data_IF_644512387115
#
_entry.id   IF_644512387115
#
_cell.length_a   1.000
_cell.length_b   1.000
_cell.length_c   1.000
_cell.angle_alpha   90.00
_cell.angle_beta   90.00
_cell.angle_gamma   90.00
#
_symmetry.space_group_name_H-M   'P 1'
#
loop_
_entity.id
_entity.type
_entity.pdbx_description
1 polymer ?
#
# COMPACT_ATOMS: atom_id res chain seq x y z
N UNK A 1 -18.30 -16.71 -0.38
CA UNK A 1 -17.78 -16.26 -1.58
C UNK A 1 -16.28 -16.67 -1.71
N UNK A 2 -15.26 -17.11 -2.41
CA UNK A 2 -13.61 -17.85 -2.17
C UNK A 2 -13.05 -16.09 -2.68
N UNK A 3 -12.03 -16.15 -2.08
CA UNK A 3 -11.14 -14.68 -2.00
C UNK A 3 -10.05 -14.98 -1.93
N UNK A 4 -8.84 -14.28 -2.54
CA UNK A 4 -7.02 -14.08 -2.49
C UNK A 4 -6.99 -12.93 -1.86
N UNK A 5 -6.32 -13.18 -1.03
CA UNK A 5 -5.08 -11.81 -0.63
C UNK A 5 -3.29 -12.17 -1.50
N UNK A 6 -3.14 -11.33 -2.45
CA UNK A 6 -2.07 -11.19 -2.93
C UNK A 6 -1.23 -9.73 -2.41
N UNK A 7 -0.03 -9.75 -1.74
CA UNK A 7 0.35 -8.56 -1.20
C UNK A 7 1.84 -8.26 -1.52
N UNK A 8 2.83 -7.30 -1.53
CA UNK A 8 4.03 -7.17 -1.78
C UNK A 8 4.44 -6.32 -0.89
N UNK A 9 5.13 -6.85 0.26
CA UNK A 9 5.41 -5.45 1.50
C UNK A 9 7.25 -6.07 1.78
N UNK A 10 7.50 -4.44 1.91
CA UNK A 10 9.23 -4.91 1.88
C UNK A 10 9.58 -4.44 3.36
N UNK A 11 8.76 -3.36 4.08
CA UNK A 11 9.78 -3.47 5.25
C UNK A 11 8.06 -3.56 6.32
N UNK A 12 7.23 -4.53 6.39
CA UNK A 12 6.51 -5.69 7.31
C UNK A 12 4.61 -4.97 7.26
N UNK A 13 4.80 -3.80 6.96
CA UNK A 13 3.45 -2.66 7.02
C UNK A 13 2.29 -3.86 6.19
N UNK A 14 2.37 -3.85 5.06
CA UNK A 14 1.61 -4.90 3.79
C UNK A 14 1.33 -5.87 4.18
N UNK A 15 2.57 -7.09 5.04
CA UNK A 15 1.88 -7.83 5.34
C UNK A 15 1.06 -8.36 6.54
N UNK A 16 1.24 -6.71 7.60
CA UNK A 16 0.58 -6.76 8.71
C UNK A 16 -1.33 -6.96 8.21
N UNK A 17 -1.42 -5.97 7.06
CA UNK A 17 -2.63 -5.74 7.04
C UNK A 17 -3.17 -6.79 6.19
N UNK A 18 -2.40 -7.63 5.35
CA UNK A 18 -2.56 -8.65 4.64
C UNK A 18 -2.90 -10.11 5.77
N UNK A 19 -2.50 -10.12 6.60
CA UNK A 19 -2.63 -11.15 7.51
C UNK A 19 -3.80 -10.79 8.69
N UNK A 20 -4.20 -9.48 8.80
CA UNK A 20 -5.34 -9.13 9.21
C UNK A 20 -6.91 -8.94 8.69
N UNK A 21 -6.51 -8.88 7.63
CA UNK A 21 -7.23 -8.96 6.18
C UNK A 21 -7.49 -10.48 6.18
N UNK A 22 -6.88 -11.54 6.35
CA UNK A 22 -7.00 -12.87 5.89
C UNK A 22 -7.98 -13.33 7.57
N UNK A 23 -7.48 -12.64 8.86
CA UNK A 23 -8.15 -13.02 9.97
C UNK A 23 -9.80 -12.60 9.97
N UNK A 24 -10.36 -11.66 9.21
CA UNK A 24 -11.31 -10.90 9.51
C UNK A 24 -12.10 -11.72 8.03
N UNK A 25 -11.59 -12.52 7.19
CA UNK A 25 -12.43 -12.63 5.74
C UNK A 25 -12.19 -14.13 5.42
N UNK A 26 -11.12 -14.71 6.38
CA UNK A 26 -10.97 -16.20 5.99
C UNK A 26 -9.99 -16.58 4.71
N UNK A 27 -9.83 -15.10 3.84
CA UNK A 27 -8.88 -15.58 2.61
C UNK A 27 -7.58 -15.81 3.02
N UNK A 28 -7.26 -16.87 2.38
CA UNK A 28 -5.53 -16.59 2.15
C UNK A 28 -4.57 -16.00 1.40
N UNK A 29 -4.16 -15.92 2.47
CA UNK A 29 -2.73 -14.47 1.73
C UNK A 29 -1.26 -15.15 1.72
N UNK A 30 -0.98 -14.40 0.44
CA UNK A 30 0.50 -14.65 -0.16
C UNK A 30 0.96 -13.80 -0.44
N UNK A 31 1.92 -13.57 -0.77
CA UNK A 31 3.11 -12.86 -1.64
C UNK A 31 2.98 -13.09 -3.06
N UNK A 32 2.93 -11.74 -3.66
CA UNK A 32 2.97 -11.57 -5.32
C UNK A 32 4.45 -12.25 -5.93
N UNK A 33 5.15 -12.61 -5.45
CA UNK A 33 6.27 -13.41 -6.07
C UNK A 33 5.92 -15.17 -5.61
N UNK A 34 4.97 -15.44 -4.81
CA UNK A 34 4.28 -17.23 -4.46
C UNK A 34 2.93 -17.55 -5.19
N UNK A 35 2.36 -16.13 -5.84
CA UNK A 35 1.07 -16.15 -6.06
C UNK A 35 1.05 -17.01 -7.31
N UNK A 36 0.21 -18.64 -7.65
CA UNK A 36 -0.24 -18.52 -8.11
C UNK A 36 -1.35 -18.23 -9.08
N UNK A 37 -1.21 -17.92 -10.28
CA UNK A 37 -2.27 -16.77 -10.51
C UNK A 37 -3.50 -17.71 -11.57
N UNK A 38 -3.26 -19.04 -11.79
CA UNK A 38 -3.77 -20.01 -12.07
C UNK A 38 -5.05 -20.10 -10.79
N UNK A 39 -4.57 -20.20 -9.37
CA UNK A 39 -5.11 -20.42 -8.65
C UNK A 39 -6.09 -18.94 -7.88
N UNK A 40 -5.35 -17.62 -8.20
CA UNK A 40 -5.92 -16.72 -8.04
C UNK A 40 -7.15 -16.37 -9.13
N UNK A 41 -7.06 -16.74 -10.44
CA UNK A 41 -7.95 -17.19 -11.67
C UNK A 41 -9.32 -17.67 -11.26
N UNK A 42 -9.46 -18.04 -9.82
CA UNK A 42 -10.36 -18.96 -10.01
C UNK A 42 -10.68 -18.56 -8.59
N UNK A 43 -10.81 -17.40 -7.93
CA UNK A 43 -11.47 -16.71 -6.70
C UNK A 43 -12.72 -15.65 -7.46
N UNK A 44 -13.51 -15.33 -6.67
CA UNK A 44 -14.19 -14.60 -6.79
C UNK A 44 -13.79 -12.90 -6.76
N UNK A 45 -12.85 -12.66 -5.43
CA UNK A 45 -12.32 -11.63 -4.88
C UNK A 45 -10.95 -11.90 -4.91
N UNK A 46 -10.14 -11.13 -5.35
CA UNK A 46 -8.66 -10.40 -5.33
C UNK A 46 -8.59 -9.40 -4.85
N UNK A 47 -7.17 -9.32 -3.71
CA UNK A 47 -7.42 -8.34 -2.86
C UNK A 47 -6.01 -8.00 -2.73
N UNK A 48 -5.24 -7.12 -3.61
CA UNK A 48 -4.23 -6.68 -3.57
C UNK A 48 -2.98 -5.78 -3.05
N UNK A 49 -2.41 -6.22 -1.89
CA UNK A 49 -1.80 -5.26 -0.86
C UNK A 49 -0.14 -4.89 -1.61
N UNK A 50 -0.19 -2.92 -1.38
CA UNK A 50 1.19 -3.03 -1.90
C UNK A 50 1.69 -1.65 -1.32
N UNK A 51 2.70 -1.57 -0.85
CA UNK A 51 3.25 -0.40 -0.47
C UNK A 51 3.88 0.87 -1.55
N UNK A 52 3.86 1.85 -0.70
CA UNK A 52 3.64 3.15 -1.76
C UNK A 52 5.55 3.87 -1.35
N UNK A 53 6.02 3.80 -2.25
CA UNK A 53 7.63 3.92 -2.58
C UNK A 53 8.03 4.69 -3.59
N UNK A 54 8.47 5.65 -3.47
CA UNK A 54 8.78 6.78 -4.67
C UNK A 54 7.39 7.06 -5.24
N UNK A 55 6.39 7.45 -4.45
CA UNK A 55 5.00 7.55 -5.61
C UNK A 55 4.46 6.18 -5.84
N UNK A 56 5.51 4.81 -6.18
CA UNK A 56 4.63 4.08 -7.01
C UNK A 56 3.75 2.74 -5.59
N UNK A 57 3.01 2.47 -6.07
CA UNK A 57 2.43 1.28 -5.36
C UNK A 57 2.52 0.33 -6.18
N UNK A 58 3.45 -0.79 -4.96
CA UNK A 58 4.30 -2.15 -5.05
C UNK A 58 3.52 -3.03 -5.94
N UNK A 59 2.25 -3.63 -5.44
CA UNK A 59 1.31 -4.57 -6.02
C UNK A 59 0.94 -4.40 -7.70
N UNK A 60 0.84 -2.98 -7.88
CA UNK A 60 0.19 -2.78 -8.91
C UNK A 60 0.98 -3.62 -10.47
N UNK A 61 1.95 -3.57 -10.08
CA UNK A 61 3.41 -4.62 -11.79
C UNK A 61 2.40 -5.92 -11.43
N UNK A 62 2.42 -6.55 -10.22
CA UNK A 62 1.74 -7.73 -10.65
C UNK A 62 0.03 -7.67 -11.04
N UNK A 63 -0.32 -6.33 -10.55
CA UNK A 63 -2.11 -6.65 -11.21
C UNK A 63 -1.60 -6.32 -12.53
N UNK A 64 -0.70 -4.94 -13.24
CA UNK A 64 -0.76 -5.10 -14.45
C UNK A 64 -0.25 -6.11 -15.35
N UNK A 65 0.92 -7.16 -14.85
CA UNK A 65 1.01 -8.58 -15.55
C UNK A 65 -0.44 -9.17 -15.69
N UNK A 66 -0.75 -9.28 -14.74
CA UNK A 66 -1.89 -10.61 -14.79
C UNK A 66 -3.51 -10.20 -15.05
N UNK A 67 -3.39 -8.60 -15.45
CA UNK A 67 -4.97 -7.99 -15.80
C UNK A 67 -5.70 -8.83 -16.48
N UNK A 68 -4.96 -9.82 -17.62
CA UNK A 68 -6.45 -10.36 -18.32
C UNK A 68 -6.50 -11.56 -17.69
N UNK A 69 -6.24 -12.10 -16.84
CA UNK A 69 -6.69 -13.16 -16.28
C UNK A 69 -7.56 -12.78 -14.88
N UNK A 70 -7.61 -11.33 -14.05
CA UNK A 70 -8.51 -11.01 -13.01
C UNK A 70 -9.60 -10.00 -13.07
N UNK A 71 -9.18 -9.65 -14.69
CA UNK A 71 -10.64 -8.52 -15.33
C UNK A 71 -12.08 -9.72 -15.44
N UNK A 72 -12.98 -8.74 -14.96
CA UNK A 72 -13.91 -9.30 -14.31
C UNK A 72 -14.60 -9.73 -12.96
N UNK A 73 -13.10 -9.98 -12.49
CA UNK A 73 -13.24 -10.13 -10.98
C UNK A 73 -13.83 -9.00 -10.00
N UNK A 74 -13.79 -9.09 -8.53
CA UNK A 74 -13.80 -7.86 -7.61
C UNK A 74 -12.51 -7.94 -7.30
N UNK A 75 -11.69 -7.03 -8.10
CA UNK A 75 -10.32 -6.35 -7.97
C UNK A 75 -10.63 -5.46 -6.49
N UNK A 76 -10.01 -5.39 -5.68
CA UNK A 76 -9.79 -4.32 -4.61
C UNK A 76 -8.30 -4.15 -4.62
N UNK A 77 -8.12 -3.38 -4.19
CA UNK A 77 -6.54 -2.19 -3.91
C UNK A 77 -6.25 -2.16 -2.51
N UNK A 78 -5.34 -2.13 -1.66
CA UNK A 78 -4.73 -1.18 -0.55
C UNK A 78 -3.71 -0.94 -0.64
N UNK A 79 -3.17 -0.03 -0.26
CA UNK A 79 -1.87 0.62 -0.27
C UNK A 79 -1.56 1.03 0.94
N UNK A 80 -0.09 0.68 1.66
CA UNK A 80 0.25 1.88 2.23
C UNK A 80 1.38 2.66 2.40
N UNK A 81 1.25 4.00 3.33
CA UNK A 81 1.96 4.90 3.17
C UNK A 81 2.36 5.23 4.74
N UNK A 82 3.28 5.79 4.89
CA UNK A 82 4.18 5.87 6.31
C UNK A 82 3.47 7.89 6.90
N UNK A 83 2.56 8.08 6.03
CA UNK A 83 2.03 9.56 6.34
C UNK A 83 0.66 9.40 7.29
N UNK A 84 0.12 10.52 7.88
CA UNK A 84 -1.17 10.28 7.90
C UNK A 84 -1.96 10.21 6.78
N UNK A 85 -3.14 10.13 6.86
CA UNK A 85 -4.46 9.89 5.65
C UNK A 85 -4.00 11.57 4.94
N UNK A 86 -3.80 12.03 3.79
CA UNK A 86 -4.80 12.82 3.21
C UNK A 86 -4.91 12.84 1.78
N UNK A 87 -5.80 13.42 1.43
CA UNK A 87 -6.81 13.32 0.24
C UNK A 87 -6.11 13.77 -0.99
N UNK A 88 -5.49 14.77 -1.10
CA UNK A 88 -4.54 15.38 -2.32
C UNK A 88 -3.41 14.80 -2.48
N UNK A 89 -2.73 14.17 -1.22
CA UNK A 89 -1.43 13.10 -1.84
C UNK A 89 -1.78 11.73 -1.97
N UNK A 90 -3.28 11.18 -1.43
CA UNK A 90 -3.42 9.66 -1.79
C UNK A 90 -3.85 9.55 -3.21
N UNK A 91 -5.14 10.92 -3.76
CA UNK A 91 -5.24 11.11 -5.27
C UNK A 91 -4.10 10.77 -6.02
N UNK A 92 -3.04 11.71 -6.00
CA UNK A 92 -2.04 12.22 -6.56
C UNK A 92 -0.81 10.77 -6.85
N UNK A 93 -1.56 9.77 -5.59
CA UNK A 93 -0.47 8.39 -5.87
C UNK A 93 -1.63 7.95 -6.79
N UNK A 94 -2.83 7.46 -6.54
CA UNK A 94 -3.49 6.69 -7.42
C UNK A 94 -3.56 6.84 -8.84
N UNK A 95 -3.56 8.46 -9.03
CA UNK A 95 -4.00 8.84 -10.43
C UNK A 95 -2.18 8.65 -11.17
N UNK A 96 -1.00 8.31 -10.44
CA UNK A 96 -0.15 8.14 -10.97
C UNK A 96 -0.14 6.79 -11.10
N UNK A 97 -0.45 5.84 -10.88
CA UNK A 97 -0.53 4.61 -10.62
C UNK A 97 -1.77 3.70 -11.29
N UNK A 98 -2.71 4.25 -10.96
CA UNK A 98 -4.09 3.52 -11.63
C UNK A 98 -4.50 4.01 -13.00
N UNK A 99 -3.50 3.84 -13.70
CA UNK A 99 -3.82 4.49 -15.46
C UNK A 99 -4.38 2.98 -16.56
N UNK A 100 -4.88 3.28 -17.46
CA UNK A 100 -5.04 2.48 -18.30
C UNK A 100 -6.42 1.11 -18.14
N UNK A 101 -5.71 -0.03 -18.10
CA UNK A 101 -6.79 -0.84 -17.39
C UNK A 101 -6.31 -1.36 -16.06
N UNK A 102 -5.93 -0.40 -15.07
CA UNK A 102 -6.25 -0.39 -13.63
C UNK A 102 -7.02 0.76 -13.57
N UNK A 103 -7.58 1.61 -14.12
CA UNK A 103 -8.26 2.45 -13.97
C UNK A 103 -9.67 2.30 -13.67
N UNK A 104 -9.75 2.74 -12.26
CA UNK A 104 -11.75 2.17 -11.81
C UNK A 104 -11.26 1.59 -10.53
N UNK A 105 -9.84 0.73 -10.50
CA UNK A 105 -10.37 -0.39 -9.26
C UNK A 105 -10.41 0.30 -8.03
N UNK A 106 -10.68 0.27 -7.31
CA UNK A 106 -11.16 0.70 -5.76
C UNK A 106 -9.59 0.63 -4.78
N UNK A 107 -8.82 1.85 -4.84
CA UNK A 107 -7.46 1.60 -3.74
C UNK A 107 -7.95 2.42 -2.52
N UNK A 108 -7.51 1.75 -1.51
CA UNK A 108 -8.00 2.21 0.25
C UNK A 108 -6.43 2.49 0.76
N UNK A 109 -6.55 3.67 1.57
CA UNK A 109 -5.00 3.83 1.83
C UNK A 109 -5.21 3.14 3.23
N UNK A 110 -4.09 2.56 3.44
CA UNK A 110 -3.97 2.04 5.13
C UNK A 110 -2.30 2.83 5.67
N UNK A 111 -2.46 3.46 6.86
CA UNK A 111 -1.58 4.04 7.66
C UNK A 111 -0.80 2.78 7.83
N UNK A 112 0.33 3.61 7.37
CA UNK A 112 1.80 2.53 7.86
C UNK A 112 2.79 2.54 8.76
N UNK A 113 4.12 1.59 8.78
CA UNK A 113 5.28 1.92 9.47
C UNK A 113 6.64 2.87 8.54
N UNK A 114 7.05 3.63 9.59
CA UNK A 114 8.66 3.99 9.23
C UNK A 114 9.38 3.53 10.22
N UNK A 115 10.62 2.96 10.18
CA UNK A 115 11.80 2.29 10.75
C UNK A 115 12.99 2.76 9.68
N UNK A 116 13.63 3.81 9.98
CA UNK A 116 14.90 3.96 9.25
C UNK A 116 16.00 2.55 9.20
N UNK A 117 16.33 1.96 10.30
CA UNK A 117 16.61 1.06 10.91
C UNK A 117 16.33 -0.21 10.40
N UNK A 118 15.57 -0.60 9.88
CA UNK A 118 15.23 -2.16 8.86
C UNK A 118 15.04 -1.67 7.26
N UNK A 119 15.24 -0.09 7.17
CA UNK A 119 15.38 -0.13 6.13
C UNK A 119 16.92 -0.43 4.88
N UNK A 120 16.77 -1.04 4.14
CA UNK A 120 17.72 -0.97 3.17
C UNK A 120 18.89 0.35 3.05
N UNK A 121 20.26 0.31 2.78
CA UNK A 121 21.32 1.04 2.72
C UNK A 121 20.78 2.34 1.88
N UNK A 122 19.99 1.70 0.60
CA UNK A 122 19.60 2.75 -0.43
C UNK A 122 18.64 3.50 0.14
N UNK A 123 17.35 2.25 0.70
CA UNK A 123 16.34 3.63 0.90
C UNK A 123 16.11 4.10 2.07
N UNK A 124 17.40 4.31 2.96
CA UNK A 124 17.51 4.53 4.09
C UNK A 124 18.13 6.20 3.94
N UNK A 125 19.27 5.80 2.63
CA UNK A 125 20.02 7.33 2.56
C UNK A 125 19.38 8.21 1.64
N UNK A 126 18.21 7.52 0.71
CA UNK A 126 16.86 8.03 -0.27
C UNK A 126 16.06 9.20 0.80
N UNK A 127 15.27 8.70 2.10
CA UNK A 127 14.71 9.28 3.09
C UNK A 127 15.43 10.65 3.52
N UNK A 128 17.37 10.41 3.99
CA UNK A 128 18.25 10.92 4.75
C UNK A 128 18.16 12.35 3.74
N UNK A 129 18.34 11.94 2.40
CA UNK A 129 18.56 13.25 1.46
C UNK A 129 16.86 14.13 1.43
N UNK A 130 16.34 13.03 1.22
CA UNK A 130 14.62 13.87 0.93
C UNK A 130 14.24 15.04 2.53
N UNK A 131 14.70 14.20 3.17
CA UNK A 131 14.30 14.69 4.60
C UNK A 131 15.81 16.37 5.03
N UNK A 132 16.86 16.29 5.06
CA UNK A 132 17.51 17.41 4.22
C UNK A 132 17.43 18.47 3.16
N UNK A 133 16.55 17.93 1.92
CA UNK A 133 15.97 18.98 1.17
C UNK A 133 14.88 19.08 1.95
N UNK A 134 13.70 18.98 2.55
CA UNK A 134 12.61 19.31 2.79
C UNK A 134 12.93 20.47 4.46
N UNK A 135 13.95 20.20 5.33
CA UNK A 135 14.07 20.70 6.44
C UNK A 135 14.77 21.98 5.65
N UNK A 136 14.91 22.27 4.52
CA UNK A 136 15.25 23.65 3.59
C UNK A 136 13.99 24.66 3.28
N UNK A 137 12.53 23.98 2.86
CA UNK A 137 11.60 24.53 2.55
C UNK A 137 10.66 25.32 3.69
N UNK A 138 10.26 26.28 3.39
CA UNK A 138 9.09 26.45 4.70
C UNK A 138 8.48 25.73 5.13
N UNK A 139 8.27 25.40 6.56
CA UNK A 139 7.29 24.33 7.30
C UNK A 139 5.59 24.67 7.15
N UNK A 140 5.65 25.87 6.82
CA UNK A 140 3.89 26.49 6.04
C UNK A 140 3.41 26.39 4.43
N UNK A 141 4.63 26.09 4.26
CA UNK A 141 4.48 25.30 2.61
C UNK A 141 4.89 23.56 2.53
N UNK A 142 4.67 22.83 3.71
CA UNK A 142 5.16 22.01 3.31
C UNK A 142 3.64 20.85 3.55
N UNK A 143 3.63 19.83 2.28
CA UNK A 143 2.59 19.05 2.59
C UNK A 143 2.53 18.07 3.62
N UNK A 144 1.42 17.42 3.87
CA UNK A 144 0.79 16.50 5.17
C UNK A 144 2.34 15.57 5.11
N UNK A 145 2.19 14.87 3.87
CA UNK A 145 3.42 13.74 3.74
C UNK A 145 4.96 13.95 4.20
N UNK A 146 5.21 15.43 3.48
CA UNK A 146 6.63 15.36 4.20
C UNK A 146 7.07 16.66 5.52
N UNK A 147 6.07 16.85 6.03
CA UNK A 147 6.26 16.87 7.48
C UNK A 147 6.05 15.47 8.16
N UNK A 148 5.58 14.78 7.68
CA UNK A 148 5.33 13.66 8.04
C UNK A 148 6.74 12.56 8.20
N UNK A 149 7.53 12.81 6.83
CA UNK A 149 8.92 12.42 7.03
C UNK A 149 9.52 13.31 7.77
N UNK A 150 9.77 14.45 7.61
CA UNK A 150 11.05 15.27 8.79
C UNK A 150 10.34 14.55 9.77
N UNK A 151 9.17 14.54 10.42
CA UNK A 151 8.94 14.25 11.85
C UNK A 151 9.43 12.86 12.02
N UNK A 152 8.81 12.13 11.06
CA UNK A 152 9.05 10.47 11.99
C UNK A 152 10.79 10.01 11.62
N UNK A 153 11.50 10.99 10.78
CA UNK A 153 13.00 10.22 10.50
C UNK A 153 13.58 10.93 11.79
N UNK A 154 13.38 12.01 12.88
CA UNK A 154 13.97 12.37 13.63
C UNK A 154 13.83 11.14 15.13
N UNK A 155 13.35 10.30 14.81
CA UNK A 155 12.63 8.98 15.36
C UNK A 155 13.13 8.12 14.99
N UNK A 156 13.65 6.84 15.61
CA UNK A 156 14.45 5.91 15.39
C UNK A 156 13.06 4.35 14.87
N UNK A 157 12.03 4.39 15.06
CA UNK A 157 10.86 3.74 14.36
C UNK A 157 9.69 3.93 14.97
N UNK A 158 8.19 3.82 14.09
CA UNK A 158 7.15 4.40 14.52
C UNK A 158 6.22 3.24 13.52
N UNK A 159 5.26 2.16 14.42
CA UNK A 159 4.27 1.53 14.15
C UNK A 159 3.31 2.06 14.12
N UNK A 160 2.37 2.82 12.80
CA UNK A 160 0.95 3.42 12.78
C UNK A 160 -0.06 2.63 12.25
N UNK A 161 -0.05 1.68 12.09
CA UNK A 161 -0.91 0.67 11.16
C UNK A 161 -1.86 0.37 12.67
N UNK A 162 -3.15 -0.13 12.00
CA UNK A 162 -4.27 0.31 12.66
C UNK A 162 -5.51 -0.58 11.85
N UNK A 163 -6.42 -1.55 12.18
CA UNK A 163 -7.37 -2.04 11.86
C UNK A 163 -8.19 -1.71 11.44
N UNK A 164 -8.74 -0.46 11.70
CA UNK A 164 -9.59 0.60 11.28
C UNK A 164 -9.79 0.70 9.67
N UNK A 165 -8.59 0.93 9.17
CA UNK A 165 -7.91 1.18 7.99
C UNK A 165 -8.82 0.24 6.64
N UNK A 166 -9.08 -0.94 7.67
CA UNK A 166 -8.90 -1.87 6.62
C UNK A 166 -10.93 -1.82 6.24
N UNK A 167 -11.72 -0.77 7.31
CA UNK A 167 -13.11 -1.08 7.51
C UNK A 167 -13.28 -0.90 5.96
N UNK A 168 -13.05 0.04 5.29
CA UNK A 168 -13.48 -0.27 3.62
C UNK A 168 -13.04 -0.74 2.95
N UNK A 169 -11.59 -1.69 2.97
CA UNK A 169 -11.57 -2.62 2.21
C UNK A 169 -12.81 -3.97 2.60
N UNK A 170 -12.95 -4.04 4.11
CA UNK A 170 -14.09 -4.96 4.38
C UNK A 170 -15.72 -4.93 3.62
N UNK A 171 -16.13 -3.40 3.90
CA UNK A 171 -17.18 -3.38 3.55
C UNK A 171 -17.27 -3.50 1.53
N UNK A 172 -16.45 -3.06 1.03
CA UNK A 172 -16.43 -3.42 -0.73
C UNK A 172 -16.38 -4.77 -0.96
N UNK A 173 -16.00 -5.50 -0.10
CA UNK A 173 -16.00 -6.89 -0.20
C UNK A 173 -17.74 -6.99 -0.16
N UNK A 174 -18.22 -6.75 0.64
CA UNK A 174 -19.46 -6.81 0.75
C UNK A 174 -20.44 -6.83 -0.49
N UNK A 175 -20.19 -5.61 -1.02
CA UNK A 175 -20.59 -4.64 -1.29
C UNK A 175 -21.34 -5.38 -3.02
#
# INVERSE_FOLDING_TARGET
>A
MTGIIIYKSKYGAVKKYAEWLSEATGFPCVTTKEADINEVAKCDVVIAGGGVYASGISCTSYIKKNIGKIKGKKLLVFMCGASPYDKESVDAVIEMNMKDELKGIPVFYCRGAFDLKSMSFVDRNLCTMLRKSLLKKDPAQMAVWEKALVEATDNEAHDWTDKTYLDPVLEAIKA
#
